data_IF_587866046666
#
_entry.id   IF_587866046666
#
_cell.length_a   1.000
_cell.length_b   1.000
_cell.length_c   1.000
_cell.angle_alpha   90.00
_cell.angle_beta   90.00
_cell.angle_gamma   90.00
#
_symmetry.space_group_name_H-M   'P 1'
#
loop_
_entity.id
_entity.type
_entity.pdbx_description
1 polymer ?
#
# COMPACT_ATOMS: atom_id res chain seq x y z
N UNK A 1 25.66 28.77 -89.09
CA UNK A 1 25.87 27.61 -89.20
C UNK A 1 26.66 26.83 -88.27
N UNK A 2 28.31 27.20 -89.74
CA UNK A 2 29.48 26.89 -88.93
C UNK A 2 29.55 27.05 -87.52
N UNK A 3 29.43 28.08 -86.69
CA UNK A 3 29.73 27.96 -85.24
C UNK A 3 28.86 26.83 -84.40
N UNK A 4 28.13 26.17 -84.65
CA UNK A 4 27.15 25.21 -84.24
C UNK A 4 27.70 23.86 -84.58
N UNK A 5 27.93 23.71 -85.83
CA UNK A 5 28.72 22.72 -86.15
C UNK A 5 30.61 22.37 -85.58
N UNK A 6 30.63 23.35 -85.40
CA UNK A 6 32.37 23.49 -85.04
C UNK A 6 32.26 23.09 -83.60
N UNK A 7 31.22 23.93 -83.05
CA UNK A 7 30.72 23.04 -81.39
C UNK A 7 30.56 21.90 -81.46
N UNK A 8 29.69 21.29 -82.18
CA UNK A 8 29.66 20.01 -82.13
C UNK A 8 30.45 19.19 -82.24
N UNK A 9 31.48 19.39 -83.28
CA UNK A 9 32.41 18.64 -83.75
C UNK A 9 34.16 19.05 -82.48
N UNK A 10 34.21 20.27 -81.83
CA UNK A 10 34.26 20.04 -80.27
C UNK A 10 34.45 18.92 -79.69
N UNK A 11 32.80 18.91 -78.98
CA UNK A 11 32.65 18.05 -78.39
C UNK A 11 32.37 16.54 -78.40
N UNK A 12 32.53 16.72 -79.72
CA UNK A 12 32.63 14.98 -80.28
C UNK A 12 34.45 14.64 -80.26
N UNK A 13 35.37 15.60 -80.41
CA UNK A 13 36.67 15.51 -80.71
C UNK A 13 36.51 14.95 -79.32
N UNK A 14 36.46 15.76 -77.88
CA UNK A 14 36.66 15.51 -76.84
C UNK A 14 36.27 14.15 -76.42
N UNK A 15 35.21 13.75 -76.87
CA UNK A 15 34.87 12.49 -76.71
C UNK A 15 34.86 11.57 -77.10
N UNK A 16 36.61 11.87 -77.86
CA UNK A 16 37.47 10.71 -78.73
C UNK A 16 37.02 10.21 -80.09
N UNK A 17 35.62 11.43 -80.57
CA UNK A 17 35.14 11.02 -82.29
C UNK A 17 35.81 11.96 -82.82
N UNK A 18 36.74 11.04 -83.72
CA UNK A 18 37.49 12.27 -84.66
C UNK A 18 37.37 11.80 -86.31
N UNK A 19 36.00 11.15 -86.76
CA UNK A 19 35.60 10.82 -88.03
C UNK A 19 35.13 12.25 -88.36
N UNK A 20 34.65 12.12 -89.74
CA UNK A 20 34.52 13.14 -90.04
C UNK A 20 32.62 13.18 -90.18
N UNK A 21 32.23 14.23 -89.82
CA UNK A 21 30.43 14.54 -89.90
C UNK A 21 29.51 14.71 -90.86
N UNK A 22 28.52 14.54 -91.61
CA UNK A 22 28.41 15.09 -92.44
C UNK A 22 26.87 15.96 -92.16
N UNK A 23 27.05 17.61 -92.69
CA UNK A 23 26.64 18.34 -92.32
C UNK A 23 25.03 18.30 -92.19
N UNK A 24 24.39 17.29 -93.09
CA UNK A 24 23.02 16.90 -92.99
C UNK A 24 22.67 16.04 -91.76
N UNK A 25 23.52 15.00 -90.92
CA UNK A 25 23.65 14.57 -90.37
C UNK A 25 23.75 15.27 -88.51
N UNK A 26 24.29 16.45 -88.80
CA UNK A 26 25.23 17.31 -87.43
C UNK A 26 23.62 18.01 -86.31
N UNK A 27 22.55 18.36 -86.89
CA UNK A 27 21.62 18.43 -86.27
C UNK A 27 20.83 17.27 -85.42
N UNK A 28 20.80 16.58 -86.27
CA UNK A 28 20.35 14.92 -85.29
C UNK A 28 21.25 14.21 -84.16
N UNK A 29 22.69 14.53 -84.80
CA UNK A 29 23.46 13.81 -83.55
C UNK A 29 23.69 14.78 -82.36
N UNK A 30 23.45 16.57 -82.92
CA UNK A 30 23.73 17.56 -81.64
C UNK A 30 22.21 17.18 -80.74
N UNK A 31 21.25 16.59 -80.89
CA UNK A 31 20.30 16.45 -80.22
C UNK A 31 20.32 15.21 -79.63
N UNK A 32 20.57 14.09 -80.30
CA UNK A 32 20.79 12.72 -79.12
C UNK A 32 22.09 13.36 -78.40
N UNK A 33 22.70 14.11 -78.44
CA UNK A 33 24.32 14.70 -77.83
C UNK A 33 24.14 14.75 -76.69
N UNK A 34 22.74 15.96 -76.33
CA UNK A 34 21.88 16.85 -75.22
C UNK A 34 21.11 16.08 -74.73
N UNK A 35 20.48 15.17 -75.19
CA UNK A 35 19.85 14.38 -74.43
C UNK A 35 20.39 12.98 -73.81
N UNK A 36 21.40 12.85 -74.46
CA UNK A 36 22.58 11.99 -73.28
C UNK A 36 22.96 12.45 -72.59
N UNK A 37 23.28 13.70 -72.79
CA UNK A 37 24.20 14.53 -71.70
C UNK A 37 22.93 14.74 -70.57
N UNK A 38 21.93 15.14 -70.50
CA UNK A 38 20.22 15.63 -70.31
C UNK A 38 20.42 14.14 -69.35
N UNK A 39 20.06 12.99 -69.78
CA UNK A 39 19.36 11.77 -68.68
C UNK A 39 20.67 11.22 -68.23
N UNK A 40 22.03 11.54 -68.74
CA UNK A 40 23.05 11.39 -67.52
C UNK A 40 22.99 12.01 -66.26
N UNK A 41 23.26 13.31 -66.55
CA UNK A 41 23.12 14.00 -65.41
C UNK A 41 21.84 14.01 -63.88
N UNK A 42 20.52 13.45 -65.19
CA UNK A 42 18.93 13.34 -64.55
C UNK A 42 19.67 11.78 -63.58
N UNK A 43 20.06 11.31 -64.58
CA UNK A 43 20.46 9.80 -63.69
C UNK A 43 21.46 9.96 -62.48
N UNK A 44 22.23 10.69 -62.04
CA UNK A 44 23.27 11.63 -61.57
C UNK A 44 22.82 11.99 -59.75
N UNK A 45 21.61 13.06 -60.42
CA UNK A 45 20.82 13.36 -59.59
C UNK A 45 19.68 12.90 -58.79
N UNK A 46 19.36 11.91 -60.06
CA UNK A 46 18.57 10.77 -59.16
C UNK A 46 19.34 9.99 -58.04
N UNK A 47 19.99 9.52 -58.33
CA UNK A 47 21.03 8.57 -57.55
C UNK A 47 21.42 9.62 -56.24
N UNK A 48 22.40 10.53 -56.52
CA UNK A 48 22.26 11.18 -55.27
C UNK A 48 21.41 11.79 -54.47
N UNK A 49 20.03 11.75 -55.02
CA UNK A 49 18.96 12.16 -53.99
C UNK A 49 18.63 10.38 -53.52
N UNK A 50 18.83 9.89 -53.92
CA UNK A 50 17.82 7.94 -53.41
C UNK A 50 19.25 7.60 -52.40
N UNK A 51 20.58 8.01 -53.07
CA UNK A 51 20.92 7.89 -51.44
C UNK A 51 20.92 8.74 -50.35
N UNK A 52 20.87 9.90 -50.52
CA UNK A 52 20.34 10.91 -49.91
C UNK A 52 19.14 10.36 -49.10
N UNK A 53 18.50 9.51 -49.47
CA UNK A 53 16.67 9.58 -48.84
C UNK A 53 17.30 8.02 -48.01
N UNK A 54 18.03 6.94 -48.71
CA UNK A 54 18.39 5.99 -47.79
C UNK A 54 18.99 6.27 -46.13
N UNK A 55 19.89 6.94 -46.52
CA UNK A 55 20.52 7.79 -45.24
C UNK A 55 19.95 8.28 -44.44
N UNK A 56 19.00 9.24 -44.83
CA UNK A 56 17.81 9.93 -44.22
C UNK A 56 16.74 8.64 -43.02
N UNK A 57 16.49 7.27 -44.17
CA UNK A 57 15.39 6.29 -43.31
C UNK A 57 16.28 5.61 -42.50
N UNK A 58 17.65 5.56 -42.64
CA UNK A 58 18.92 4.47 -41.81
C UNK A 58 18.67 5.48 -40.29
N UNK A 59 18.75 6.40 -40.79
CA UNK A 59 19.01 7.58 -39.69
C UNK A 59 17.74 7.24 -38.86
N UNK A 60 16.21 7.06 -39.53
CA UNK A 60 14.97 7.01 -38.55
C UNK A 60 14.97 5.82 -38.05
N UNK A 61 15.40 4.72 -38.81
CA UNK A 61 15.57 3.48 -38.38
C UNK A 61 16.04 3.35 -37.17
N UNK A 62 17.40 3.83 -36.92
CA UNK A 62 18.26 4.08 -35.91
C UNK A 62 17.35 4.50 -34.65
N UNK A 63 16.91 5.27 -34.96
CA UNK A 63 15.69 6.28 -33.77
C UNK A 63 15.02 5.82 -33.49
N UNK A 64 14.24 4.81 -34.49
CA UNK A 64 12.84 4.20 -33.86
C UNK A 64 12.93 3.11 -33.36
N UNK A 65 14.71 2.41 -33.19
CA UNK A 65 15.18 1.14 -32.67
C UNK A 65 15.37 1.84 -31.55
N UNK A 66 15.84 2.93 -30.94
CA UNK A 66 16.37 3.11 -29.55
C UNK A 66 14.64 3.29 -28.96
N UNK A 67 13.66 3.79 -29.38
CA UNK A 67 12.55 3.84 -28.74
C UNK A 67 12.03 2.85 -28.55
N UNK A 68 11.60 1.76 -29.50
CA UNK A 68 11.39 0.19 -29.47
C UNK A 68 12.35 -0.12 -28.66
N UNK A 69 13.42 0.10 -28.20
CA UNK A 69 14.32 -1.28 -26.91
C UNK A 69 14.02 -0.39 -25.58
N UNK A 70 13.47 0.71 -25.51
CA UNK A 70 13.18 1.51 -24.49
C UNK A 70 11.93 1.53 -24.04
N UNK A 71 10.93 1.45 -25.03
CA UNK A 71 9.57 1.13 -24.90
C UNK A 71 9.34 -0.84 -24.26
N UNK A 72 10.26 -1.36 -25.05
CA UNK A 72 10.29 -3.12 -24.42
C UNK A 72 11.11 -3.11 -22.51
N UNK A 73 12.24 -2.09 -22.73
CA UNK A 73 12.09 -2.03 -21.32
C UNK A 73 11.14 -1.64 -20.22
N UNK A 74 10.19 -0.32 -20.11
CA UNK A 74 9.29 -0.03 -19.67
C UNK A 74 8.26 -0.76 -19.26
N UNK A 75 7.49 -1.37 -20.48
CA UNK A 75 6.74 -2.68 -20.39
C UNK A 75 7.33 -3.94 -19.52
N UNK A 76 8.40 -4.32 -19.57
CA UNK A 76 9.35 -5.39 -18.76
C UNK A 76 8.82 -4.51 -17.32
N UNK A 77 9.16 -3.60 -17.06
CA UNK A 77 9.13 -2.84 -15.67
C UNK A 77 7.79 -2.92 -15.28
N UNK A 78 6.67 -2.63 -16.23
CA UNK A 78 5.58 -2.12 -15.70
C UNK A 78 5.13 -3.79 -15.41
N UNK A 79 5.23 -4.45 -15.92
CA UNK A 79 4.62 -6.30 -15.41
C UNK A 79 5.58 -7.03 -14.50
N UNK A 80 6.94 -6.43 -13.88
CA UNK A 80 7.74 -6.68 -13.10
C UNK A 80 6.66 -5.90 -11.60
N UNK A 81 6.59 -5.00 -11.69
CA UNK A 81 5.91 -4.37 -10.83
C UNK A 81 5.22 -4.26 -10.43
N UNK A 82 3.88 -4.98 -11.99
CA UNK A 82 2.23 -5.12 -11.57
C UNK A 82 2.63 -6.77 -10.95
N UNK A 83 3.26 -7.83 -10.88
CA UNK A 83 3.34 -8.83 -10.51
C UNK A 83 3.38 -8.61 -8.61
N UNK A 84 4.67 -7.31 -8.67
CA UNK A 84 5.37 -7.14 -7.35
C UNK A 84 4.07 -6.77 -6.56
N UNK A 85 3.37 -5.80 -7.27
CA UNK A 85 2.23 -5.27 -6.04
C UNK A 85 1.02 -6.20 -5.94
N UNK A 86 1.11 -7.28 -6.80
CA UNK A 86 -0.26 -8.43 -6.57
C UNK A 86 0.30 -9.32 -5.29
N UNK A 87 1.35 -9.83 -5.72
CA UNK A 87 1.88 -10.32 -4.52
C UNK A 87 2.07 -9.56 -2.94
N UNK A 88 2.38 -8.66 -2.90
CA UNK A 88 2.44 -7.55 -2.12
C UNK A 88 0.80 -7.73 -1.02
N UNK A 89 -0.42 -7.32 -2.04
CA UNK A 89 -1.67 -7.58 -1.93
C UNK A 89 -2.29 -8.65 -1.36
N UNK A 90 -1.68 -9.81 -1.61
CA UNK A 90 -2.12 -11.45 -1.23
C UNK A 90 -1.56 -11.31 -0.22
N UNK A 91 0.04 -10.93 0.38
CA UNK A 91 0.83 -10.99 1.30
C UNK A 91 -0.18 -10.01 2.50
N UNK A 92 -0.52 -8.74 2.25
CA UNK A 92 -0.75 -8.02 3.08
C UNK A 92 -2.57 -8.41 3.65
N UNK A 93 -3.26 -9.07 2.76
CA UNK A 93 -4.48 -9.79 2.62
C UNK A 93 -4.29 -10.79 3.58
N UNK A 94 -3.54 -11.99 3.65
CA UNK A 94 -2.86 -13.04 4.49
C UNK A 94 -2.91 -12.28 5.99
N UNK A 95 -2.24 -11.25 5.70
CA UNK A 95 -1.55 -10.96 6.84
C UNK A 95 -3.26 -10.07 7.68
N UNK A 96 -3.92 -9.68 7.32
CA UNK A 96 -5.07 -9.33 7.79
C UNK A 96 -6.05 -9.74 8.57
N UNK A 97 -6.12 -10.84 7.39
CA UNK A 97 -6.72 -12.53 7.95
C UNK A 97 -6.42 -13.05 9.31
N UNK A 98 -5.08 -13.05 9.04
CA UNK A 98 -4.42 -13.61 10.37
C UNK A 98 -4.61 -12.93 11.70
N UNK A 99 -4.60 -11.17 11.54
CA UNK A 99 -4.67 -10.91 12.94
C UNK A 99 -6.35 -11.31 13.38
N UNK A 100 -7.09 -10.80 12.26
CA UNK A 100 -8.70 -11.08 12.56
C UNK A 100 -9.05 -12.04 13.34
N UNK A 101 -8.14 -13.43 12.70
CA UNK A 101 -8.39 -14.16 13.70
C UNK A 101 -8.24 -14.36 14.84
N UNK A 102 -7.15 -13.90 14.96
CA UNK A 102 -6.46 -13.81 16.39
C UNK A 102 -7.07 -13.04 16.99
N UNK A 103 -7.81 -11.83 16.31
CA UNK A 103 -8.93 -11.26 17.15
C UNK A 103 -9.83 -11.92 18.13
N UNK A 104 -10.74 -12.71 17.11
CA UNK A 104 -11.31 -13.34 17.22
C UNK A 104 -11.36 -14.49 18.39
N UNK A 105 -10.57 -14.79 18.28
CA UNK A 105 -9.74 -15.75 19.63
C UNK A 105 -9.59 -15.23 20.88
N UNK A 106 -9.14 -13.77 20.74
CA UNK A 106 -8.75 -12.88 21.97
C UNK A 106 -10.37 -12.66 22.62
N UNK A 107 -11.00 -12.02 21.86
CA UNK A 107 -12.48 -11.62 22.64
C UNK A 107 -13.30 -13.08 22.65
N UNK A 108 -13.03 -14.42 22.29
CA UNK A 108 -13.52 -15.65 22.37
C UNK A 108 -12.96 -15.51 24.41
N UNK A 109 -11.76 -15.66 24.44
CA UNK A 109 -11.29 -15.93 25.37
C UNK A 109 -11.56 -14.79 26.49
N UNK A 110 -11.34 -13.73 26.36
CA UNK A 110 -12.24 -12.89 26.84
C UNK A 110 -13.47 -12.62 27.46
N UNK A 111 -14.51 -12.95 26.77
CA UNK A 111 -15.85 -13.85 27.34
C UNK A 111 -15.62 -15.30 28.01
N UNK A 112 -14.93 -15.91 27.92
CA UNK A 112 -14.17 -17.07 28.64
C UNK A 112 -13.83 -16.48 30.00
N UNK A 113 -13.35 -15.39 30.64
CA UNK A 113 -12.79 -15.31 31.60
C UNK A 113 -13.90 -14.46 32.45
N UNK A 114 -14.33 -13.19 31.38
CA UNK A 114 -15.48 -12.56 32.11
C UNK A 114 -16.60 -13.24 32.40
N UNK A 115 -16.93 -14.74 32.05
CA UNK A 115 -17.98 -15.69 32.59
C UNK A 115 -17.41 -16.23 34.13
N UNK A 116 -16.11 -16.56 33.79
CA UNK A 116 -15.47 -17.41 35.39
C UNK A 116 -15.24 -16.66 36.41
N UNK A 117 -15.19 -15.06 35.72
CA UNK A 117 -15.09 -13.37 36.64
C UNK A 117 -16.85 -13.52 37.70
N UNK A 118 -17.18 -13.57 36.62
CA UNK A 118 -19.14 -13.41 37.21
C UNK A 118 -19.81 -14.56 37.91
N UNK A 119 -19.08 -16.19 37.89
CA UNK A 119 -19.52 -17.04 38.44
C UNK A 119 -18.75 -17.02 40.14
N UNK A 120 -17.11 -16.32 40.21
CA UNK A 120 -16.34 -16.54 41.16
C UNK A 120 -16.96 -15.06 41.78
N UNK A 121 -17.57 -14.22 41.39
CA UNK A 121 -18.27 -13.31 42.32
C UNK A 121 -19.41 -13.36 43.04
N UNK A 122 -20.11 -14.23 42.08
CA UNK A 122 -21.44 -14.95 42.74
C UNK A 122 -21.46 -15.92 44.17
N UNK A 123 -20.81 -16.81 44.02
CA UNK A 123 -19.78 -17.76 44.75
C UNK A 123 -19.34 -17.01 45.70
N UNK A 124 -18.84 -15.92 45.96
CA UNK A 124 -18.40 -15.19 47.04
C UNK A 124 -19.46 -14.28 48.02
N UNK A 125 -20.07 -14.03 46.82
CA UNK A 125 -21.31 -12.89 47.55
C UNK A 125 -22.23 -14.28 48.07
N UNK A 126 -22.46 -15.49 47.97
CA UNK A 126 -23.04 -16.35 48.71
C UNK A 126 -22.57 -16.96 49.84
N UNK A 127 -20.83 -17.16 49.77
CA UNK A 127 -19.98 -17.61 50.95
C UNK A 127 -20.22 -15.89 52.11
N UNK A 128 -20.19 -14.84 51.84
CA UNK A 128 -20.39 -13.95 52.53
C UNK A 128 -21.82 -13.82 53.21
N UNK A 129 -22.89 -14.44 52.40
CA UNK A 129 -24.19 -13.93 53.28
C UNK A 129 -24.38 -15.38 54.18
N UNK A 130 -23.64 -16.46 53.72
CA UNK A 130 -23.74 -17.95 54.70
C UNK A 130 -22.90 -17.63 55.72
N UNK A 131 -21.73 -16.77 55.46
CA UNK A 131 -21.40 -16.29 56.88
C UNK A 131 -21.87 -15.28 57.89
N UNK A 132 -22.23 -14.54 57.25
CA UNK A 132 -23.23 -13.33 57.88
C UNK A 132 -24.04 -13.79 58.75
N UNK A 133 -25.07 -14.85 58.12
CA UNK A 133 -25.90 -15.49 58.80
C UNK A 133 -25.44 -16.37 59.96
N UNK A 134 -23.88 -17.17 60.00
CA UNK A 134 -23.60 -18.13 60.77
C UNK A 134 -23.05 -16.76 61.77
N UNK A 135 -22.84 -15.61 61.43
CA UNK A 135 -22.25 -14.66 62.63
C UNK A 135 -23.49 -14.74 63.37
N UNK A 136 -24.45 -14.02 62.77
CA UNK A 136 -25.54 -13.60 63.77
C UNK A 136 -25.87 -14.93 64.41
N UNK A 137 -25.97 -16.39 64.13
CA UNK A 137 -26.16 -17.50 64.67
C UNK A 137 -25.57 -17.72 65.89
N UNK A 138 -24.61 -17.44 65.74
CA UNK A 138 -23.38 -17.21 66.79
C UNK A 138 -23.64 -16.51 68.01
N UNK A 139 -23.65 -14.68 67.50
CA UNK A 139 -24.73 -13.84 68.55
C UNK A 139 -25.87 -14.10 68.99
N UNK A 140 -26.69 -14.99 68.21
CA UNK A 140 -27.87 -15.31 69.24
C UNK A 140 -27.70 -16.20 69.95
N UNK A 141 -26.53 -16.90 70.38
CA UNK A 141 -26.86 -18.44 70.75
C UNK A 141 -25.99 -17.96 72.20
N UNK A 142 -25.02 -17.41 71.56
CA UNK A 142 -23.77 -16.40 72.18
C UNK A 142 -25.10 -15.29 73.82
N UNK A 143 -25.84 -14.83 73.25
CA UNK A 143 -26.89 -14.13 73.95
C UNK A 143 -27.73 -14.51 74.50
N UNK A 144 -28.77 -15.94 74.38
CA UNK A 144 -29.41 -16.47 75.21
C UNK A 144 -28.98 -17.55 75.67
N UNK A 145 -27.44 -17.91 75.54
CA UNK A 145 -26.67 -18.55 76.78
C UNK A 145 -26.26 -17.35 78.12
N UNK A 146 -26.03 -16.23 77.92
CA UNK A 146 -25.73 -15.79 78.41
C UNK A 146 -27.04 -14.98 79.19
N UNK A 147 -28.43 -14.86 78.90
CA UNK A 147 -29.49 -14.67 78.94
C UNK A 147 -30.29 -15.94 80.19
N UNK A 148 -29.83 -16.62 79.69
CA UNK A 148 -30.07 -18.20 80.19
C UNK A 148 -29.51 -18.29 81.86
N UNK A 149 -28.21 -17.75 81.78
CA UNK A 149 -27.28 -17.78 83.26
C UNK A 149 -27.37 -16.55 84.03
N UNK A 150 -28.19 -15.43 83.43
CA UNK A 150 -28.30 -14.38 83.85
C UNK A 150 -29.51 -14.81 85.01
N UNK A 151 -30.84 -15.85 84.25
CA UNK A 151 -31.86 -16.22 85.09
C UNK A 151 -31.93 -17.57 85.97
N UNK A 152 -30.73 -18.08 85.80
CA UNK A 152 -30.73 -19.35 86.86
C UNK A 152 -29.65 -19.05 87.59
N UNK A 153 -28.98 -17.97 87.74
CA UNK A 153 -27.22 -17.39 88.98
C UNK A 153 -26.63 -18.44 88.83
N UNK A 154 -26.12 -18.93 87.46
CA UNK A 154 -24.89 -19.39 87.58
C UNK A 154 -23.41 -18.62 87.66
N UNK A 155 -23.06 -18.88 88.27
CA UNK A 155 -21.54 -17.87 87.86
C UNK A 155 -20.68 -18.56 86.41
N UNK A 156 -20.77 -17.83 85.68
CA UNK A 156 -19.84 -17.88 84.30
C UNK A 156 -18.37 -18.06 84.11
N UNK A 157 -18.00 -18.42 85.39
CA UNK A 157 -15.96 -18.67 85.37
C UNK A 157 -15.68 -19.51 84.87
N UNK A 158 -16.91 -20.20 83.71
CA UNK A 158 -15.75 -21.83 83.24
C UNK A 158 -16.06 -21.81 81.91
N UNK A 159 -16.20 -20.91 81.07
CA UNK A 159 -16.10 -21.33 79.44
C UNK A 159 -15.81 -20.00 78.85
N UNK A 160 -14.42 -19.27 79.12
CA UNK A 160 -13.89 -18.47 78.69
C UNK A 160 -12.19 -19.10 78.22
N UNK A 161 -11.60 -19.22 77.26
CA UNK A 161 -10.26 -19.48 77.11
C UNK A 161 -8.97 -17.96 77.88
N UNK A 162 -8.29 -18.58 78.42
CA UNK A 162 -7.93 -17.52 79.05
C UNK A 162 -6.62 -17.11 78.02
N UNK A 163 -6.40 -15.80 77.67
CA UNK A 163 -5.25 -14.98 77.45
C UNK A 163 -4.28 -15.10 78.58
N UNK A 164 -2.91 -16.27 78.01
CA UNK A 164 -1.73 -15.79 78.47
C UNK A 164 -0.59 -15.30 77.80
N UNK A 165 0.01 -14.15 78.41
CA UNK A 165 1.22 -13.74 77.97
C UNK A 165 1.56 -12.10 79.13
N UNK A 166 2.70 -12.17 79.41
CA UNK A 166 3.90 -12.84 78.64
C UNK A 166 4.93 -12.76 80.25
N UNK A 167 5.71 -13.80 80.03
CA UNK A 167 7.14 -13.82 81.50
C UNK A 167 8.28 -14.93 80.89
N UNK A 168 9.49 -14.59 80.47
CA UNK A 168 10.26 -14.63 81.20
C UNK A 168 10.99 -16.09 81.11
N UNK A 169 11.76 -16.50 80.44
CA UNK A 169 13.23 -17.49 80.39
C UNK A 169 13.44 -18.80 81.35
N UNK A 170 13.57 -19.59 80.96
CA UNK A 170 14.77 -20.40 80.64
C UNK A 170 15.31 -21.71 79.60
N UNK A 171 16.50 -21.47 79.39
CA UNK A 171 17.09 -22.46 78.23
C UNK A 171 16.27 -24.01 78.37
N UNK A 172 16.41 -23.92 76.86
CA UNK A 172 16.25 -25.82 76.41
C UNK A 172 16.75 -25.97 75.10
N UNK A 173 17.67 -26.35 74.33
CA UNK A 173 17.65 -26.40 72.89
C UNK A 173 16.60 -27.32 72.44
N UNK A 174 15.57 -26.64 71.55
CA UNK A 174 14.44 -27.18 70.82
C UNK A 174 15.27 -27.22 69.76
N UNK A 175 15.39 -28.34 69.01
CA UNK A 175 15.61 -28.52 67.85
C UNK A 175 14.97 -27.60 66.70
N UNK A 176 15.39 -26.99 65.92
CA UNK A 176 15.25 -27.10 64.32
C UNK A 176 13.93 -27.70 64.01
N UNK A 177 12.27 -27.69 63.47
CA UNK A 177 11.67 -28.08 62.87
C UNK A 177 11.28 -26.24 61.77
N UNK A 178 12.44 -25.84 60.90
CA UNK A 178 12.50 -24.99 60.34
C UNK A 178 12.42 -25.91 58.55
N UNK A 179 12.37 -26.86 58.65
CA UNK A 179 13.60 -27.60 57.99
C UNK A 179 12.45 -27.90 56.58
N UNK A 180 10.96 -28.22 56.60
CA UNK A 180 9.92 -28.35 55.21
C UNK A 180 9.24 -27.30 54.72
N UNK A 181 8.17 -26.06 55.39
CA UNK A 181 7.85 -25.63 54.77
C UNK A 181 8.86 -24.43 54.60
N UNK A 182 9.58 -23.80 54.77
CA UNK A 182 10.68 -22.68 54.69
C UNK A 182 11.78 -22.96 53.61
N UNK A 183 11.78 -24.35 53.51
CA UNK A 183 12.82 -25.01 52.29
C UNK A 183 11.80 -25.19 51.09
N UNK A 184 10.90 -25.29 51.51
CA UNK A 184 9.23 -25.18 50.06
C UNK A 184 9.35 -23.96 49.64
N UNK A 185 9.07 -22.40 50.69
CA UNK A 185 8.70 -21.62 49.80
C UNK A 185 10.49 -20.73 49.56
N UNK A 186 11.33 -21.44 50.19
CA UNK A 186 12.53 -20.95 49.49
C UNK A 186 13.05 -21.59 47.99
N UNK A 187 12.63 -22.76 48.12
CA UNK A 187 12.49 -23.42 47.00
C UNK A 187 11.56 -22.71 45.45
N UNK A 188 10.21 -22.62 46.14
CA UNK A 188 9.73 -21.60 45.24
C UNK A 188 9.98 -20.31 45.02
N UNK A 189 10.83 -19.68 45.56
CA UNK A 189 11.56 -18.55 45.20
C UNK A 189 12.63 -18.52 44.32
N UNK A 190 13.73 -19.26 44.85
CA UNK A 190 14.56 -19.40 43.92
C UNK A 190 13.97 -19.73 42.55
N UNK A 191 13.24 -21.11 42.51
CA UNK A 191 13.13 -21.04 41.28
C UNK A 191 12.21 -20.10 40.23
N UNK A 192 11.50 -19.23 40.89
CA UNK A 192 11.00 -18.02 40.49
C UNK A 192 12.17 -16.98 40.19
N UNK A 193 12.88 -16.58 40.60
CA UNK A 193 14.54 -15.81 40.59
C UNK A 193 14.76 -16.90 39.11
N UNK A 194 15.18 -17.77 39.10
CA UNK A 194 15.75 -18.22 37.69
C UNK A 194 15.15 -18.14 36.60
N UNK A 195 13.73 -18.68 36.57
CA UNK A 195 13.13 -18.26 35.61
C UNK A 195 12.74 -16.52 35.59
N UNK A 196 12.79 -15.75 36.13
CA UNK A 196 12.96 -14.22 36.20
C UNK A 196 13.97 -13.48 35.28
N UNK A 197 15.03 -14.66 36.04
CA UNK A 197 16.71 -14.40 35.35
C UNK A 197 16.86 -15.20 33.96
N UNK A 198 15.76 -16.28 33.56
CA UNK A 198 15.82 -16.49 32.24
C UNK A 198 15.42 -15.51 31.02
N UNK A 199 13.63 -15.41 31.59
CA UNK A 199 13.09 -14.17 30.59
C UNK A 199 13.98 -13.05 30.66
N UNK A 200 14.37 -12.37 31.57
CA UNK A 200 15.47 -11.02 31.47
C UNK A 200 16.50 -11.36 30.44
N UNK A 201 17.30 -12.63 30.82
CA UNK A 201 18.41 -13.23 29.40
C UNK A 201 17.76 -13.22 28.12
N UNK A 202 16.27 -13.59 28.02
CA UNK A 202 15.63 -13.17 27.02
C UNK A 202 15.25 -12.03 26.00
N UNK A 203 14.81 -11.67 26.84
CA UNK A 203 14.30 -10.16 27.10
C UNK A 203 15.66 -9.45 26.79
N UNK A 204 16.57 -9.35 26.77
CA UNK A 204 17.72 -8.90 26.94
C UNK A 204 18.39 -9.46 25.42
N UNK A 205 17.95 -10.29 24.89
CA UNK A 205 18.84 -10.66 23.68
C UNK A 205 17.72 -10.44 22.47
N UNK A 206 16.57 -10.52 22.82
CA UNK A 206 15.59 -10.03 22.22
C UNK A 206 15.30 -8.36 21.85
N UNK A 207 15.78 -7.61 22.77
CA UNK A 207 16.66 -6.31 22.37
C UNK A 207 17.72 -5.72 21.78
N UNK A 208 18.52 -6.44 21.74
CA UNK A 208 19.65 -6.39 21.57
C UNK A 208 19.76 -6.67 19.95
N UNK A 209 18.78 -8.06 19.36
CA UNK A 209 18.21 -8.04 18.24
C UNK A 209 17.48 -7.28 17.50
N UNK A 210 16.84 -6.39 18.35
CA UNK A 210 15.82 -5.91 17.88
C UNK A 210 16.85 -3.94 17.44
N UNK A 211 17.46 -3.71 18.40
CA UNK A 211 18.82 -2.95 18.09
C UNK A 211 19.62 -2.92 17.38
N UNK A 212 20.12 -4.01 16.99
CA UNK A 212 20.88 -4.79 15.75
C UNK A 212 20.27 -4.18 14.20
N UNK A 213 18.49 -4.76 14.36
CA UNK A 213 17.77 -4.46 13.12
C UNK A 213 17.58 -2.87 12.72
N UNK A 214 17.43 -2.24 13.73
CA UNK A 214 17.09 -0.61 13.79
C UNK A 214 18.49 0.02 12.89
N UNK A 215 19.69 0.01 13.45
CA UNK A 215 20.91 0.27 12.97
C UNK A 215 20.55 -0.02 12.05
N UNK A 216 20.81 -1.27 11.56
CA UNK A 216 20.52 -1.41 9.54
C UNK A 216 19.95 -0.94 9.18
N UNK A 217 18.99 -0.91 9.68
CA UNK A 217 17.85 -0.24 9.01
C UNK A 217 18.16 1.33 8.67
N UNK A 218 18.36 1.93 9.56
CA UNK A 218 18.94 3.99 9.59
C UNK A 218 20.30 3.51 8.91
N UNK A 219 21.22 2.63 8.60
CA UNK A 219 22.35 2.50 7.80
C UNK A 219 21.86 2.81 6.04
N UNK A 220 20.91 1.86 6.43
CA UNK A 220 19.97 1.40 4.64
C UNK A 220 19.50 3.13 4.48
N UNK A 221 18.49 3.39 5.54
CA UNK A 221 18.11 5.06 5.28
C UNK A 221 18.68 6.05 4.92
N UNK A 222 20.08 5.87 5.51
CA UNK A 222 21.11 6.72 5.07
C UNK A 222 21.58 6.88 3.97
N UNK A 223 21.61 5.80 3.39
CA UNK A 223 22.38 5.54 2.10
C UNK A 223 21.83 5.40 1.24
N UNK A 224 20.03 5.95 1.64
CA UNK A 224 19.10 6.15 0.43
C UNK A 224 18.86 7.77 0.56
N UNK A 225 19.39 8.08 1.50
CA UNK A 225 19.05 9.51 1.92
C UNK A 225 20.23 10.34 0.86
N UNK A 226 21.40 10.06 1.16
CA UNK A 226 23.18 10.46 0.72
C UNK A 226 22.95 10.11 -0.98
N UNK A 227 21.81 9.17 -1.55
CA UNK A 227 21.32 9.00 -3.10
C UNK A 227 20.35 10.06 -3.30
N UNK A 228 19.31 10.23 -2.56
CA UNK A 228 18.32 11.11 -3.03
C UNK A 228 19.25 12.57 -2.95
N UNK A 229 19.79 12.69 -2.28
CA UNK A 229 20.60 14.21 -2.01
C UNK A 229 21.37 13.99 -3.50
N UNK A 230 22.05 12.84 -3.48
CA UNK A 230 22.91 13.23 -4.78
C UNK A 230 22.54 13.41 -6.37
N UNK A 231 21.06 12.66 -6.09
CA UNK A 231 20.02 12.69 -7.66
C UNK A 231 19.48 14.11 -7.18
N UNK A 232 19.44 14.49 -6.26
CA UNK A 232 18.52 15.95 -6.25
C UNK A 232 19.72 17.09 -6.80
N UNK A 233 20.45 16.98 -6.37
CA UNK A 233 21.89 17.45 -6.57
C UNK A 233 22.03 17.59 -8.14
N UNK A 234 22.01 16.60 -8.71
CA UNK A 234 22.11 16.41 -10.41
C UNK A 234 21.11 17.13 -10.87
N UNK A 235 19.72 17.00 -10.52
CA UNK A 235 18.54 17.61 -11.33
C UNK A 235 18.84 18.97 -10.94
N UNK A 236 18.62 19.57 -9.55
CA UNK A 236 19.20 20.85 -10.02
C UNK A 236 20.14 21.47 -10.58
N UNK A 237 21.23 21.24 -10.27
CA UNK A 237 22.59 21.65 -11.19
C UNK A 237 23.02 21.17 -12.36
N UNK A 238 22.41 20.27 -12.51
CA UNK A 238 22.90 19.31 -14.05
C UNK A 238 24.09 17.80 -13.78
N UNK A 239 24.36 17.59 -14.73
CA UNK A 239 25.40 16.78 -14.48
C UNK A 239 26.96 17.32 -14.22
N UNK A 240 27.45 17.00 -12.74
CA UNK A 240 28.66 17.58 -12.56
C UNK A 240 30.08 17.26 -13.67
N UNK A 241 30.69 18.00 -13.96
CA UNK A 241 31.48 17.64 -15.23
C UNK A 241 32.25 16.56 -15.22
N UNK A 242 32.59 16.77 -13.47
CA UNK A 242 33.73 15.36 -13.17
C UNK A 242 33.21 14.01 -13.86
N UNK A 243 31.73 14.11 -13.92
CA UNK A 243 30.82 12.54 -13.86
C UNK A 243 30.97 12.49 -15.65
N UNK A 244 31.44 13.81 -16.15
CA UNK A 244 30.84 13.22 -17.44
C UNK A 244 32.76 13.26 -18.07
N UNK A 245 33.86 13.59 -17.63
CA UNK A 245 35.05 12.70 -17.93
C UNK A 245 35.01 10.75 -17.36
N UNK A 246 34.17 10.65 -16.57
CA UNK A 246 34.13 8.89 -16.21
C UNK A 246 33.67 8.22 -16.99
N UNK A 247 32.32 8.52 -17.53
CA UNK A 247 31.29 7.60 -18.56
C UNK A 247 31.63 7.94 -19.80
N UNK A 248 32.79 9.01 -20.37
CA UNK A 248 32.80 9.47 -21.50
C UNK A 248 34.18 8.38 -21.89
N UNK A 249 34.00 7.45 -23.00
CA UNK A 249 34.95 6.54 -23.37
C UNK A 249 35.17 6.64 -24.88
N UNK A 250 34.74 8.43 -24.98
CA UNK A 250 35.02 8.68 -26.58
C UNK A 250 35.71 10.05 -26.44
N UNK A 251 36.42 9.51 -27.73
CA UNK A 251 38.14 9.83 -28.01
C UNK A 251 38.10 11.65 -27.56
N UNK A 252 39.10 12.42 -26.92
CA UNK A 252 39.74 13.79 -27.32
C UNK A 252 39.31 14.76 -28.53
N UNK A 253 38.45 15.88 -28.23
CA UNK A 253 39.47 16.99 -28.82
C UNK A 253 38.23 17.96 -29.12
N UNK A 254 38.54 19.00 -28.43
CA UNK A 254 38.47 20.61 -28.48
C UNK A 254 37.66 21.65 -27.47
N UNK A 255 38.93 21.94 -26.89
CA UNK A 255 38.97 23.68 -26.20
C UNK A 255 37.81 24.41 -26.86
N UNK A 256 37.21 25.21 -26.71
CA UNK A 256 37.01 26.93 -26.33
C UNK A 256 35.64 27.20 -25.48
N UNK A 257 35.39 28.14 -24.93
CA UNK A 257 34.83 28.77 -23.99
C UNK A 257 34.52 30.36 -24.80
N UNK A 258 33.93 31.16 -24.18
CA UNK A 258 32.39 31.49 -25.11
C UNK A 258 32.13 32.56 -25.84
N UNK A 259 30.96 32.90 -26.39
CA UNK A 259 30.02 34.17 -26.84
C UNK A 259 28.75 33.94 -26.58
N UNK A 260 28.20 34.78 -25.52
CA UNK A 260 27.12 35.46 -26.28
C UNK A 260 26.96 36.53 -27.17
N UNK A 261 26.03 36.50 -28.09
CA UNK A 261 24.74 37.82 -27.40
C UNK A 261 23.30 38.22 -27.81
N UNK A 262 22.88 38.31 -27.05
CA UNK A 262 21.73 39.34 -27.26
C UNK A 262 20.52 39.41 -28.28
N UNK A 263 19.50 39.24 -27.94
CA UNK A 263 18.52 40.52 -28.33
C UNK A 263 18.00 39.87 -29.78
N UNK A 264 16.24 39.83 -29.67
CA UNK A 264 15.23 40.53 -30.48
C UNK A 264 14.24 39.99 -30.19
N UNK A 265 13.18 40.94 -29.93
CA UNK A 265 11.69 41.04 -29.93
C UNK A 265 11.29 40.71 -31.26
N UNK A 266 10.27 40.22 -31.62
CA UNK A 266 9.33 40.80 -32.70
C UNK A 266 8.09 40.36 -32.30
N UNK A 267 7.14 41.46 -32.22
CA UNK A 267 5.94 41.86 -32.28
C UNK A 267 4.94 41.70 -33.56
N UNK A 268 4.15 40.91 -33.63
CA UNK A 268 3.75 41.41 -34.69
C UNK A 268 2.13 41.74 -33.78
N UNK A 269 1.10 42.50 -34.43
CA UNK A 269 -0.46 42.37 -33.96
C UNK A 269 -1.14 42.32 -34.91
N UNK A 270 -2.55 42.52 -34.47
CA UNK A 270 -3.65 42.87 -35.52
C UNK A 270 -4.06 41.24 -36.23
N UNK A 271 -5.60 41.50 -36.01
CA UNK A 271 -6.87 42.05 -35.37
C UNK A 271 -7.87 41.21 -34.79
N UNK A 272 -8.70 41.62 -33.77
CA UNK A 272 -10.13 41.59 -33.16
C UNK A 272 -11.11 40.83 -34.39
N UNK A 273 -12.02 40.39 -33.40
CA UNK A 273 -13.38 39.61 -34.26
C UNK A 273 -14.44 39.06 -32.61
N UNK A 274 -15.06 40.11 -32.41
CA UNK A 274 -16.19 40.09 -31.53
C UNK A 274 -17.26 38.79 -31.91
N UNK A 275 -17.51 38.32 -31.37
CA UNK A 275 -19.10 37.55 -31.57
C UNK A 275 -19.82 36.97 -30.24
N UNK A 276 -20.90 37.52 -29.14
CA UNK A 276 -21.13 36.68 -28.19
C UNK A 276 -22.54 36.37 -28.83
N UNK A 277 -23.22 34.98 -28.05
CA UNK A 277 -24.40 35.70 -27.55
C UNK A 277 -24.43 34.86 -26.35
N UNK A 278 -24.98 34.95 -25.39
CA UNK A 278 -25.79 34.69 -24.35
C UNK A 278 -26.05 32.93 -23.60
N UNK A 279 -26.34 33.12 -22.16
CA UNK A 279 -26.68 31.32 -21.40
C UNK A 279 -28.09 30.94 -21.62
N UNK A 280 -27.81 30.41 -21.13
CA UNK A 280 -29.49 29.52 -20.69
C UNK A 280 -28.94 28.08 -19.70
N UNK A 281 -29.82 28.16 -18.97
CA UNK A 281 -30.41 26.85 -18.40
C UNK A 281 -29.67 26.21 -17.07
N UNK A 282 -29.90 26.89 -15.93
CA UNK A 282 -29.72 25.81 -14.50
C UNK A 282 -30.63 24.35 -14.15
N UNK A 283 -29.89 23.47 -14.21
CA UNK A 283 -30.66 22.30 -13.28
C UNK A 283 -29.98 21.39 -12.56
N UNK A 284 -30.63 21.48 -11.17
CA UNK A 284 -30.32 21.73 -10.09
C UNK A 284 -30.00 19.88 -10.54
N UNK A 285 -29.23 18.82 -8.82
CA UNK A 285 -29.34 17.45 -8.85
C UNK A 285 -30.15 16.93 -7.91
N UNK A 286 -31.13 15.75 -7.93
CA UNK A 286 -31.72 15.27 -6.81
C UNK A 286 -31.06 14.49 -6.07
N UNK A 287 -31.32 15.09 -4.38
CA UNK A 287 -31.07 13.89 -3.64
C UNK A 287 -31.91 12.63 -3.68
N UNK A 288 -31.27 11.83 -3.14
CA UNK A 288 -31.81 10.60 -2.13
C UNK A 288 -31.17 9.94 -1.23
N UNK A 289 -31.28 9.76 0.09
CA UNK A 289 -30.79 9.39 1.10
C UNK A 289 -31.56 8.02 1.44
N UNK A 290 -30.87 6.79 1.55
CA UNK A 290 -31.91 6.19 1.62
C UNK A 290 -30.80 5.67 3.27
N UNK A 291 -31.51 5.90 4.73
CA UNK A 291 -31.46 4.97 5.36
C UNK A 291 -31.98 3.80 5.67
N UNK A 292 -31.35 2.64 6.19
CA UNK A 292 -31.94 1.23 6.20
C UNK A 292 -31.82 1.23 7.81
N UNK A 293 -32.63 1.54 8.96
CA UNK A 293 -32.70 1.13 10.33
C UNK A 293 -32.80 -0.51 10.27
N UNK A 294 -32.18 -1.46 10.75
CA UNK A 294 -32.76 -2.76 11.50
C UNK A 294 -32.91 -2.41 13.19
N UNK A 295 -34.18 -2.62 13.41
CA UNK A 295 -34.38 -3.19 15.14
C UNK A 295 -35.24 -4.55 15.01
N UNK A 296 -34.83 -5.20 16.08
CA UNK A 296 -35.54 -5.96 16.60
C UNK A 296 -35.51 -7.77 16.18
N UNK A 297 -35.56 -8.66 16.67
CA UNK A 297 -36.01 -9.68 17.26
C UNK A 297 -36.05 -10.48 18.66
N UNK A 298 -37.39 -9.76 19.17
CA UNK A 298 -37.26 -10.49 20.38
C UNK A 298 -37.64 -12.41 20.40
N UNK A 299 -37.25 -13.44 21.30
CA UNK A 299 -37.46 -14.35 21.39
C UNK A 299 -37.48 -14.49 23.18
N UNK A 300 -37.90 -14.37 24.17
CA UNK A 300 -39.04 -15.25 24.99
C UNK A 300 -38.09 -16.34 25.59
N UNK A 301 -38.34 -15.85 26.66
CA UNK A 301 -37.46 -17.22 28.05
C UNK A 301 -38.62 -18.18 27.69
N UNK A 302 -38.04 -19.13 28.30
CA UNK A 302 -39.16 -20.51 29.27
C UNK A 302 -37.75 -21.52 29.90
N UNK A 303 -37.72 -20.97 31.11
CA UNK A 303 -37.29 -22.21 31.76
C UNK A 303 -38.60 -23.18 32.37
N UNK A 304 -38.55 -24.29 32.53
CA UNK A 304 -38.23 -25.31 34.10
C UNK A 304 -38.12 -26.21 33.85
N UNK A 305 -36.95 -26.60 34.77
CA UNK A 305 -37.51 -27.32 36.43
C UNK A 305 -35.98 -28.26 37.10
N UNK A 306 -36.18 -28.15 38.64
CA UNK A 306 -35.26 -28.54 39.12
C UNK A 306 -35.15 -29.97 39.45
N UNK A 307 -34.07 -30.17 39.95
CA UNK A 307 -33.82 -31.50 41.09
C UNK A 307 -32.65 -31.32 42.19
N UNK A 308 -33.06 -32.42 43.09
CA UNK A 308 -32.38 -31.45 44.22
C UNK A 308 -31.16 -32.20 44.55
N UNK A 309 -30.10 -31.30 46.04
CA UNK A 309 -29.24 -31.58 46.65
C UNK A 309 -28.25 -33.11 47.25
N UNK A 310 -27.16 -32.69 47.34
CA UNK A 310 -26.28 -32.98 48.89
C UNK A 310 -24.72 -32.42 48.37
N UNK A 311 -24.13 -32.24 49.65
CA UNK A 311 -23.34 -31.53 50.18
C UNK A 311 -21.78 -32.13 49.61
N UNK A 312 -21.10 -31.63 49.67
CA UNK A 312 -19.37 -31.96 49.92
C UNK A 312 -18.32 -30.93 50.81
N UNK A 313 -17.46 -31.13 51.64
CA UNK A 313 -16.74 -30.51 52.65
C UNK A 313 -15.70 -29.01 52.06
N UNK A 314 -15.99 -28.46 52.72
CA UNK A 314 -15.10 -27.32 53.55
C UNK A 314 -13.48 -27.60 53.11
N UNK A 315 -12.90 -26.77 52.63
CA UNK A 315 -11.36 -26.22 52.55
C UNK A 315 -11.14 -24.28 52.84
N UNK A 316 -11.05 -24.05 53.76
CA UNK A 316 -10.30 -22.83 53.43
C UNK A 316 -9.00 -22.51 52.75
N UNK A 317 -8.70 -21.42 52.68
CA UNK A 317 -7.58 -20.62 52.76
C UNK A 317 -7.51 -19.49 52.96
N UNK A 318 -6.79 -18.94 54.45
CA UNK A 318 -6.31 -17.63 54.30
C UNK A 318 -5.30 -17.11 53.48
N UNK A 319 -5.71 -16.21 52.55
CA UNK A 319 -5.04 -15.06 52.17
C UNK A 319 -5.61 -13.82 51.10
N UNK A 320 -6.36 -13.28 52.05
CA UNK A 320 -7.08 -12.22 51.62
C UNK A 320 -6.60 -10.85 51.21
N UNK A 321 -5.51 -10.23 51.54
CA UNK A 321 -4.87 -9.16 51.25
C UNK A 321 -3.48 -9.13 50.14
N UNK A 322 -3.35 -10.02 49.55
CA UNK A 322 -2.12 -9.58 48.31
C UNK A 322 -3.19 -9.16 47.04
N UNK A 323 -4.08 -10.49 46.91
CA UNK A 323 -4.69 -10.25 45.99
C UNK A 323 -5.58 -8.72 45.21
N UNK A 324 -5.88 -7.95 46.12
CA UNK A 324 -6.45 -6.78 46.31
C UNK A 324 -5.45 -5.42 45.47
N UNK A 325 -4.27 -5.68 45.66
CA UNK A 325 -3.29 -4.61 45.75
C UNK A 325 -2.11 -5.09 43.96
N UNK A 326 -2.46 -6.45 43.90
CA UNK A 326 -2.05 -7.13 42.87
C UNK A 326 -3.13 -6.90 41.14
N UNK A 327 -4.47 -6.52 42.04
CA UNK A 327 -6.10 -6.24 40.82
C UNK A 327 -5.69 -4.75 41.09
N UNK A 328 -5.24 -3.56 42.08
CA UNK A 328 -5.27 -2.32 41.40
C UNK A 328 -4.42 -2.43 40.84
N UNK A 329 -2.69 -2.72 41.02
CA UNK A 329 -1.79 -2.61 39.65
C UNK A 329 -2.02 -2.81 38.76
N UNK A 330 -2.63 -3.54 38.47
CA UNK A 330 -3.45 -4.39 37.34
C UNK A 330 -4.41 -3.16 36.43
N UNK A 331 -5.31 -2.65 37.33
CA UNK A 331 -6.02 -1.34 37.12
C UNK A 331 -5.40 -0.23 36.55
N UNK A 332 -4.57 -0.16 37.20
CA UNK A 332 -3.73 1.32 37.08
C UNK A 332 -2.98 0.98 35.75
N UNK A 333 -2.08 -0.12 35.13
CA UNK A 333 -1.85 -0.17 33.88
C UNK A 333 -2.42 -0.30 32.66
N UNK A 334 -3.79 -0.66 33.16
CA UNK A 334 -5.05 -0.51 31.98
C UNK A 334 -5.25 0.36 31.46
N UNK A 335 -5.58 1.77 32.60
CA UNK A 335 -6.02 2.92 32.36
C UNK A 335 -4.68 3.43 32.05
N UNK A 336 -3.53 3.44 32.16
CA UNK A 336 -2.49 3.86 31.65
C UNK A 336 -2.05 3.90 29.78
N UNK A 337 -2.00 2.39 29.84
CA UNK A 337 -2.58 2.16 28.19
C UNK A 337 -3.87 2.45 27.61
N UNK A 338 -4.94 2.74 28.37
CA UNK A 338 -6.03 3.38 27.76
C UNK A 338 -6.01 5.17 27.76
N UNK A 339 -5.13 5.67 28.44
CA UNK A 339 -4.68 7.00 27.90
C UNK A 339 -3.94 6.78 27.06
N UNK A 340 -2.61 6.47 26.77
CA UNK A 340 -1.44 6.40 25.49
C UNK A 340 -2.55 6.00 24.72
N UNK A 341 -3.15 5.03 24.12
CA UNK A 341 -4.18 4.82 23.22
C UNK A 341 -5.10 5.92 22.59
N UNK A 342 -5.28 6.71 23.57
CA UNK A 342 -6.27 8.03 23.48
C UNK A 342 -5.11 9.20 23.21
N UNK A 343 -3.62 9.05 23.64
CA UNK A 343 -2.89 10.02 23.09
C UNK A 343 -2.62 9.78 21.71
N UNK A 344 -2.56 9.11 21.13
CA UNK A 344 -2.21 7.94 20.32
C UNK A 344 -3.06 8.50 18.98
N UNK A 345 -4.52 7.94 19.50
CA UNK A 345 -5.42 7.90 19.04
C UNK A 345 -6.03 9.85 18.49
N UNK A 346 -5.50 10.45 19.08
CA UNK A 346 -5.68 12.38 18.72
C UNK A 346 -4.15 12.94 18.00
N UNK A 347 -3.05 12.34 18.13
CA UNK A 347 -1.53 12.41 17.53
C UNK A 347 -2.55 11.83 16.18
N UNK A 348 -2.89 10.85 15.62
CA UNK A 348 -3.36 10.27 14.64
C UNK A 348 -4.13 11.12 13.83
N UNK A 349 -5.48 11.34 14.74
CA UNK A 349 -6.66 12.63 13.83
C UNK A 349 -5.41 13.36 13.20
N UNK A 350 -4.97 14.52 14.28
CA UNK A 350 -3.93 15.47 13.57
C UNK A 350 -3.34 15.43 12.34
N UNK A 351 -2.28 13.98 12.18
CA UNK A 351 -1.74 13.86 11.40
C UNK A 351 -2.98 13.44 10.20
N UNK A 352 -3.83 13.04 10.21
CA UNK A 352 -5.08 12.67 9.02
C UNK A 352 -5.33 14.40 8.68
N UNK A 353 -5.33 15.38 9.38
CA UNK A 353 -5.78 16.63 9.27
C UNK A 353 -4.77 17.35 8.65
N UNK A 354 -3.85 16.83 8.96
CA UNK A 354 -2.71 17.74 7.92
C UNK A 354 -2.65 16.89 7.12
N UNK A 355 -2.42 15.38 6.27
CA UNK A 355 -2.65 15.15 5.34
C UNK A 355 -3.40 15.67 4.31
N UNK A 356 -4.95 15.39 4.89
CA UNK A 356 -6.09 15.94 3.85
C UNK A 356 -6.39 17.65 3.69
N UNK A 357 -5.13 18.64 4.27
CA UNK A 357 -4.77 20.38 4.04
C UNK A 357 -3.75 20.10 3.00
N UNK A 358 -2.75 18.98 3.07
CA UNK A 358 -1.97 18.49 2.42
C UNK A 358 -2.08 18.60 1.01
N UNK A 359 -3.10 17.63 0.96
CA UNK A 359 -3.68 17.03 -0.56
C UNK A 359 -4.34 18.04 -0.86
N UNK A 360 -5.52 18.98 -0.34
CA UNK A 360 -6.05 20.18 -0.84
C UNK A 360 -5.09 20.92 -1.89
N UNK A 361 -3.81 21.22 -0.78
CA UNK A 361 -2.81 22.12 -1.37
C UNK A 361 -2.46 22.09 -2.38
N UNK A 362 -2.09 20.50 -2.48
CA UNK A 362 -1.47 20.02 -3.99
C UNK A 362 -2.56 19.47 -5.00
N UNK A 363 -3.98 19.46 -4.87
CA UNK A 363 -4.23 19.85 -5.31
C UNK A 363 -4.60 21.13 -6.36
N UNK A 364 -4.77 21.78 -5.46
CA UNK A 364 -4.90 23.86 -5.99
C UNK A 364 -3.79 23.79 -6.83
N UNK A 365 -2.72 23.43 -6.48
CA UNK A 365 -1.32 23.72 -7.08
C UNK A 365 -1.49 22.89 -8.80
N UNK A 366 -1.88 21.08 -8.49
CA UNK A 366 -2.10 20.85 -9.70
C UNK A 366 -3.14 21.57 -10.52
N UNK A 367 -4.58 22.06 -10.15
CA UNK A 367 -5.11 22.62 -10.49
C UNK A 367 -4.57 23.51 -11.40
N UNK A 368 -3.95 24.74 -10.53
CA UNK A 368 -3.17 25.70 -11.47
C UNK A 368 -2.10 25.46 -12.07
N UNK A 369 -0.96 24.37 -12.19
CA UNK A 369 -0.66 23.84 -13.09
C UNK A 369 -1.27 23.52 -14.50
N UNK A 370 -2.21 22.83 -14.95
CA UNK A 370 -3.55 22.35 -15.63
C UNK A 370 -3.67 23.88 -15.85
N UNK A 371 -3.94 24.68 -15.16
CA UNK A 371 -4.69 25.75 -15.98
C UNK A 371 -3.54 26.80 -16.47
N UNK A 372 -1.75 26.58 -15.80
CA UNK A 372 -0.99 27.44 -16.82
C UNK A 372 -0.66 26.97 -18.05
N UNK A 373 -0.80 25.18 -18.45
CA UNK A 373 -0.45 24.49 -19.20
C UNK A 373 -1.62 24.81 -20.36
N UNK A 374 -2.85 25.14 -20.10
CA UNK A 374 -3.76 25.53 -20.95
C UNK A 374 -3.78 27.06 -21.15
N UNK A 375 -3.07 28.17 -20.92
CA UNK A 375 -2.29 28.90 -21.32
C UNK A 375 -1.52 29.03 -22.13
N UNK A 376 -0.29 28.04 -22.16
CA UNK A 376 0.53 27.76 -22.96
C UNK A 376 0.51 26.57 -24.67
N UNK A 377 -0.33 25.76 -24.13
CA UNK A 377 -0.97 24.75 -25.13
C UNK A 377 -2.26 25.44 -25.73
N UNK A 378 -2.10 26.56 -26.73
CA UNK A 378 -2.92 26.28 -28.07
C UNK A 378 -2.20 26.13 -28.96
N UNK A 379 -2.08 24.67 -29.13
CA UNK A 379 -2.05 24.11 -30.88
C UNK A 379 -2.80 23.46 -31.03
N UNK A 380 -4.26 23.46 -31.47
CA UNK A 380 -5.37 22.96 -31.67
C UNK A 380 -5.58 21.49 -32.10
N UNK A 381 -4.23 20.98 -32.46
CA UNK A 381 -4.10 19.73 -32.57
C UNK A 381 -4.32 18.64 -31.71
N UNK A 382 -3.60 19.03 -30.58
CA UNK A 382 -3.75 17.76 -29.16
C UNK A 382 -4.97 17.75 -28.46
N UNK A 383 -6.09 19.02 -28.74
CA UNK A 383 -7.46 19.15 -28.63
C UNK A 383 -8.25 18.42 -29.25
N UNK A 384 -7.76 18.00 -31.00
CA UNK A 384 -8.65 17.68 -31.31
C UNK A 384 -8.39 16.09 -31.22
N UNK A 385 -7.00 15.52 -30.91
CA UNK A 385 -6.50 14.20 -30.61
C UNK A 385 -7.14 13.84 -29.56
N UNK A 386 -7.41 14.73 -28.57
CA UNK A 386 -7.72 13.80 -27.56
C UNK A 386 -9.26 13.75 -27.46
N UNK A 387 -10.20 14.66 -28.18
CA UNK A 387 -11.43 14.66 -28.99
C UNK A 387 -11.74 13.03 -29.76
N UNK A 388 -10.93 12.63 -30.66
CA UNK A 388 -10.73 11.32 -31.56
C UNK A 388 -10.30 10.56 -30.79
N UNK A 389 -9.54 10.09 -29.64
CA UNK A 389 -9.39 9.21 -28.26
C UNK A 389 -10.64 9.01 -27.70
N UNK A 390 -11.19 10.15 -27.36
CA UNK A 390 -12.33 9.82 -26.63
C UNK A 390 -13.57 9.47 -27.66
N UNK A 391 -13.79 9.47 -28.88
CA UNK A 391 -14.80 9.02 -29.70
C UNK A 391 -14.47 7.28 -29.94
N UNK A 392 -13.22 6.96 -30.02
CA UNK A 392 -12.51 5.85 -30.03
C UNK A 392 -13.39 5.19 -28.51
N UNK A 393 -12.71 5.60 -27.50
CA UNK A 393 -12.94 4.75 -25.88
C UNK A 393 -14.67 4.95 -26.35
N UNK A 394 -14.96 5.55 -26.36
CA UNK A 394 -16.51 5.89 -26.27
C UNK A 394 -17.03 4.71 -27.56
N UNK A 395 -16.72 4.33 -28.60
CA UNK A 395 -17.14 3.57 -29.54
C UNK A 395 -16.80 1.56 -29.10
N UNK A 396 -15.24 1.58 -28.43
CA UNK A 396 -15.32 0.39 -27.79
C UNK A 396 -15.89 -0.04 -27.12
N UNK A 397 -16.53 1.27 -25.92
CA UNK A 397 -16.78 1.09 -24.78
C UNK A 397 -18.90 0.61 -25.12
N UNK A 398 -18.97 1.01 -26.34
CA UNK A 398 -20.64 0.77 -26.78
C UNK A 398 -20.04 -0.71 -27.46
N UNK A 399 -19.17 -1.04 -28.02
CA UNK A 399 -18.96 -2.33 -28.30
C UNK A 399 -18.70 -3.53 -27.83
N UNK A 400 -18.19 -3.12 -26.57
CA UNK A 400 -18.31 -4.35 -25.81
C UNK A 400 -19.62 -4.19 -24.43
N UNK A 401 -20.52 -2.96 -24.50
CA UNK A 401 -21.41 -3.12 -23.97
C UNK A 401 -22.93 -4.16 -24.69
N UNK A 402 -22.56 -4.37 -26.22
CA UNK A 402 -23.56 -4.93 -27.16
C UNK A 402 -22.85 -5.80 -27.20
N UNK A 403 -21.69 -6.78 -27.17
CA UNK A 403 -21.04 -8.42 -26.64
C UNK A 403 -21.49 -8.37 -25.82
N UNK A 404 -21.76 -7.54 -24.39
CA UNK A 404 -21.68 -7.79 -22.95
C UNK A 404 -23.77 -8.54 -23.42
N UNK A 405 -24.24 -7.73 -23.46
CA UNK A 405 -25.59 -7.54 -24.29
C UNK A 405 -25.99 -8.96 -24.95
N UNK A 406 -25.30 -9.23 -26.46
CA UNK A 406 -25.48 -10.34 -26.86
C UNK A 406 -25.35 -11.59 -26.23
N UNK A 407 -24.27 -11.42 -25.22
CA UNK A 407 -23.63 -13.12 -24.37
C UNK A 407 -25.46 -13.06 -23.63
N UNK A 408 -25.22 -11.71 -22.63
CA UNK A 408 -26.55 -11.90 -21.87
C UNK A 408 -27.89 -12.22 -22.58
N UNK A 409 -27.78 -12.37 -23.23
CA UNK A 409 -29.43 -12.77 -24.34
C UNK A 409 -28.72 -14.06 -25.27
N UNK A 410 -28.16 -14.90 -24.95
CA UNK A 410 -28.59 -15.85 -24.99
C UNK A 410 -27.99 -16.63 -26.63
N UNK A 411 -27.79 -15.32 -27.42
CA UNK A 411 -28.70 -15.28 -29.10
C UNK A 411 -27.30 -16.24 -30.01
N UNK A 412 -26.28 -16.95 -29.24
CA UNK A 412 -25.42 -17.99 -29.58
C UNK A 412 -25.63 -19.23 -29.56
N UNK A 413 -27.18 -19.75 -30.51
CA UNK A 413 -27.06 -21.10 -30.87
C UNK A 413 -26.91 -21.18 -31.87
N UNK A 414 -25.77 -22.26 -32.21
CA UNK A 414 -25.77 -22.74 -33.61
C UNK A 414 -27.10 -23.60 -33.89
N UNK A 415 -26.76 -23.36 -35.40
CA UNK A 415 -28.05 -23.69 -35.84
C UNK A 415 -27.48 -24.97 -36.34
N UNK A 416 -28.70 -26.07 -36.44
CA UNK A 416 -28.62 -27.21 -36.50
C UNK A 416 -28.26 -27.85 -38.02
N UNK A 417 -27.17 -28.28 -38.66
CA UNK A 417 -26.87 -28.36 -39.86
C UNK A 417 -28.08 -30.02 -40.06
N UNK A 418 -28.31 -29.78 -41.29
CA UNK A 418 -29.41 -30.96 -42.10
C UNK A 418 -28.74 -32.22 -41.82
N UNK A 419 -29.44 -33.25 -41.07
CA UNK A 419 -28.67 -34.55 -41.48
C UNK A 419 -28.60 -34.96 -42.90
N UNK A 420 -27.69 -35.41 -43.31
CA UNK A 420 -27.27 -35.89 -44.42
C UNK A 420 -27.98 -37.23 -44.88
N UNK A 421 -29.22 -37.14 -46.00
CA UNK A 421 -29.89 -38.34 -46.79
C UNK A 421 -28.99 -39.00 -46.92
N UNK A 422 -29.05 -40.23 -46.57
CA UNK A 422 -28.85 -41.60 -47.10
C UNK A 422 -29.61 -41.73 -49.19
N UNK A 423 -28.52 -41.73 -49.98
CA UNK A 423 -28.89 -41.92 -51.17
C UNK A 423 -28.08 -42.46 -52.12
N UNK A 424 -27.91 -43.95 -51.86
CA UNK A 424 -26.87 -44.68 -53.03
C UNK A 424 -26.98 -44.33 -54.00
N UNK A 425 -25.65 -44.34 -55.27
CA UNK A 425 -25.71 -45.52 -56.27
C UNK A 425 -24.21 -45.00 -57.14
N UNK A 426 -23.55 -46.13 -56.89
CA UNK A 426 -23.03 -47.24 -58.10
C UNK A 426 -22.69 -46.93 -59.22
N UNK A 427 -21.37 -46.38 -59.36
CA UNK A 427 -20.66 -47.42 -60.75
C UNK A 427 -19.17 -47.34 -61.02
N UNK A 428 -18.84 -48.65 -61.25
CA UNK A 428 -17.53 -48.51 -62.04
C UNK A 428 -15.80 -48.47 -61.63
#
# INVERSE_FOLDING_TARGET
MGSRYDALRSDLAEMGYKEALSVESAPLVARMLSDLCGYQEECVDTKTTLRSTIQELQEKESLAESYRRENAKAVAEVNRLHATILQLKEKHADKVKGLEDRLREAEECKKKYEFVKADCLNRITELEKTSQLKSEKILQLQSALSTQAIVHGIELSHFLPRNHGPAGARAGPSAVTHDAEEIDILRMADTRIHQLQRERRELKESLYQSKASIDLLHQRIESRDAEIERLTRILREGIPPDALQTECSCGRKSQAKPAEPGEKKASVDVPDATAHPRPAASRQPPKQVRKVNFGHLHRKSTDPRARDVRPAKTKRPAGATKDADDHQSRGDSVDEQIKKLQDEKQKLQERVKELASSERQLLLEIQGLLAKDRGQSSSSDSSAELRALQRERDHYKNELMQLHQTLKSGNLRPKPVPAAGSDGASQT
#
